data_IF_350572082316
#
_entry.id   IF_350572082316
#
_cell.length_a   1.000
_cell.length_b   1.000
_cell.length_c   1.000
_cell.angle_alpha   90.00
_cell.angle_beta   90.00
_cell.angle_gamma   90.00
#
_symmetry.space_group_name_H-M   'P 1'
#
loop_
_entity.id
_entity.type
_entity.pdbx_description
1 polymer ?
#
# COMPACT_ATOMS: atom_id res chain seq x y z
N UNK A 1 58.74 11.41 -30.47
CA UNK A 1 57.46 11.90 -30.49
C UNK A 1 57.14 11.68 -29.25
N UNK A 2 56.40 12.68 -28.26
CA UNK A 2 55.73 12.95 -27.19
C UNK A 2 54.18 13.03 -27.43
N UNK A 3 53.56 12.11 -26.62
CA UNK A 3 52.15 11.61 -26.51
C UNK A 3 51.43 12.83 -25.62
N UNK A 4 50.13 13.42 -25.66
CA UNK A 4 49.30 14.08 -25.42
C UNK A 4 48.98 12.93 -24.24
N UNK A 5 49.32 13.28 -23.06
CA UNK A 5 47.68 12.92 -21.99
C UNK A 5 46.56 13.78 -22.15
N UNK A 6 45.59 12.96 -22.69
CA UNK A 6 43.94 13.05 -22.63
C UNK A 6 43.70 13.51 -21.15
N UNK A 7 43.23 14.73 -20.15
CA UNK A 7 43.24 14.52 -18.97
C UNK A 7 41.25 14.07 -19.25
N UNK A 8 40.70 13.46 -18.72
CA UNK A 8 38.95 13.28 -18.63
C UNK A 8 39.02 13.96 -17.20
N UNK A 9 38.25 14.84 -17.78
CA UNK A 9 37.23 15.48 -16.22
C UNK A 9 36.26 14.91 -15.98
N UNK A 10 36.27 14.14 -15.58
CA UNK A 10 34.94 13.34 -14.49
C UNK A 10 34.66 14.53 -14.29
N UNK A 11 33.37 14.93 -14.98
CA UNK A 11 32.71 15.81 -14.51
C UNK A 11 31.21 14.76 -13.12
N UNK A 12 31.99 15.20 -11.58
CA UNK A 12 31.31 14.62 -10.50
C UNK A 12 29.87 15.76 -10.54
N UNK A 13 28.93 14.94 -10.95
CA UNK A 13 27.24 15.27 -11.07
C UNK A 13 27.30 15.59 -9.44
N UNK A 14 26.76 16.65 -8.47
CA UNK A 14 26.46 16.37 -6.78
C UNK A 14 25.67 14.83 -7.08
N UNK A 15 25.37 14.17 -6.57
CA UNK A 15 23.96 13.73 -6.04
C UNK A 15 23.54 14.35 -4.81
N UNK A 16 22.36 15.25 -5.62
CA UNK A 16 22.01 15.89 -4.29
C UNK A 16 20.98 14.81 -3.66
N UNK A 17 21.40 14.63 -2.73
CA UNK A 17 19.95 14.15 -1.56
C UNK A 17 18.74 14.48 -1.96
N UNK A 18 17.84 14.03 -2.89
CA UNK A 18 16.88 14.40 -2.36
C UNK A 18 16.32 14.42 -0.66
N UNK A 19 16.12 15.55 -0.52
CA UNK A 19 15.33 15.16 1.34
C UNK A 19 14.34 14.04 1.01
N UNK A 20 14.39 13.22 1.27
CA UNK A 20 13.69 12.12 1.07
C UNK A 20 12.25 12.04 2.17
N UNK A 21 11.19 12.59 1.39
CA UNK A 21 9.62 13.11 1.62
C UNK A 21 9.46 12.26 2.54
N UNK A 22 8.87 12.92 4.16
CA UNK A 22 8.49 12.09 5.50
C UNK A 22 7.85 11.08 4.83
N UNK A 23 8.28 9.49 5.04
CA UNK A 23 7.58 8.45 4.38
C UNK A 23 6.19 8.79 4.89
N UNK A 24 5.75 9.26 6.18
CA UNK A 24 3.92 9.57 6.88
C UNK A 24 3.70 10.34 5.49
N UNK A 25 4.46 11.31 4.90
CA UNK A 25 3.58 12.67 3.79
C UNK A 25 3.24 12.16 2.72
N UNK A 26 4.10 11.05 2.32
CA UNK A 26 3.86 10.75 1.12
C UNK A 26 2.89 9.36 1.54
N UNK A 27 3.04 8.76 2.25
CA UNK A 27 1.84 7.64 2.89
C UNK A 27 0.19 8.23 2.44
N UNK A 28 0.63 9.17 3.13
CA UNK A 28 -0.87 10.08 3.73
C UNK A 28 -1.13 11.31 2.88
N UNK A 29 -0.56 11.33 1.81
CA UNK A 29 -0.51 12.89 0.82
C UNK A 29 -2.68 13.44 0.61
N UNK A 30 -2.47 14.74 0.56
CA UNK A 30 -3.83 14.70 1.18
C UNK A 30 -4.32 15.55 -0.76
N UNK A 31 -5.83 15.95 -0.80
CA UNK A 31 -5.99 15.87 -1.84
C UNK A 31 -5.79 15.12 -3.07
N UNK A 32 -5.22 13.75 -3.17
CA UNK A 32 -5.61 12.68 -4.00
C UNK A 32 -6.24 12.70 -4.66
N UNK A 33 -7.79 12.84 -4.52
CA UNK A 33 -8.84 12.48 -5.18
C UNK A 33 -9.26 13.81 -5.22
N UNK A 34 -8.50 15.11 -5.89
CA UNK A 34 -8.84 16.22 -6.45
C UNK A 34 -9.26 16.25 -7.71
N UNK A 35 -8.29 15.47 -8.54
CA UNK A 35 -8.44 15.05 -9.99
C UNK A 35 -9.13 13.89 -10.66
N UNK A 36 -9.78 13.20 -9.59
CA UNK A 36 -10.68 12.40 -9.87
C UNK A 36 -12.16 12.74 -10.46
N UNK A 37 -12.39 12.38 -11.74
CA UNK A 37 -13.76 12.87 -11.92
C UNK A 37 -15.30 12.54 -10.95
N UNK A 38 -15.96 13.17 -10.95
CA UNK A 38 -16.89 12.44 -9.69
C UNK A 38 -17.77 11.29 -10.31
N UNK A 39 -18.06 11.61 -12.22
CA UNK A 39 -18.31 10.25 -12.26
C UNK A 39 -17.33 9.64 -12.60
N UNK A 40 -16.47 8.93 -12.48
CA UNK A 40 -15.28 7.96 -12.13
C UNK A 40 -15.18 7.27 -10.85
N UNK A 41 -15.29 6.03 -11.13
CA UNK A 41 -15.00 4.76 -9.74
C UNK A 41 -13.06 4.85 -9.83
N UNK A 42 -12.74 4.42 -8.94
CA UNK A 42 -11.71 3.91 -8.87
C UNK A 42 -11.46 2.34 -8.30
N UNK A 43 -11.39 1.61 -9.49
CA UNK A 43 -11.64 -0.49 -8.57
C UNK A 43 -10.28 -0.38 -8.24
N UNK A 44 -10.14 -1.54 -7.47
CA UNK A 44 -8.89 -1.53 -6.88
C UNK A 44 -9.32 -3.76 -6.66
N UNK A 45 -8.26 -4.40 -7.08
CA UNK A 45 -8.23 -5.76 -7.25
C UNK A 45 -8.10 -6.08 -5.63
N UNK A 46 -8.95 -6.90 -4.90
CA UNK A 46 -8.67 -7.14 -3.22
C UNK A 46 -7.97 -8.88 -3.36
N UNK A 47 -7.35 -9.01 -3.40
CA UNK A 47 -6.26 -10.41 -3.03
C UNK A 47 -6.32 -10.83 -1.46
N UNK A 48 -6.36 -11.97 -1.14
CA UNK A 48 -6.17 -12.46 0.82
C UNK A 48 -5.95 -13.45 0.53
N UNK A 49 -4.43 -14.57 0.86
CA UNK A 49 -4.02 -15.75 1.06
C UNK A 49 -3.84 -15.67 2.59
N UNK A 50 -3.88 -16.84 3.55
CA UNK A 50 -4.14 -16.95 4.74
C UNK A 50 -4.20 -18.53 4.52
N UNK A 51 -2.97 -19.97 4.62
CA UNK A 51 -3.46 -20.98 4.21
C UNK A 51 -3.72 -21.61 5.36
N UNK A 52 -3.59 -20.91 6.47
CA UNK A 52 -4.09 -21.17 7.94
C UNK A 52 -5.63 -20.99 7.52
N UNK A 53 -5.99 -20.05 7.05
CA UNK A 53 -7.36 -19.74 7.27
C UNK A 53 -7.91 -19.66 5.91
N UNK A 54 -8.75 -20.41 4.99
CA UNK A 54 -9.12 -20.53 4.03
C UNK A 54 -10.57 -19.31 3.90
N UNK A 55 -11.43 -19.38 5.01
CA UNK A 55 -12.53 -18.99 5.26
C UNK A 55 -12.24 -17.32 4.97
N UNK A 56 -10.88 -17.00 5.73
CA UNK A 56 -10.77 -15.85 5.76
C UNK A 56 -9.94 -15.16 4.51
N UNK A 57 -9.39 -16.10 3.50
CA UNK A 57 -9.00 -15.86 2.17
C UNK A 57 -10.43 -15.82 1.15
N UNK A 58 -11.16 -16.73 1.56
CA UNK A 58 -12.55 -16.33 0.85
C UNK A 58 -13.38 -15.57 0.69
N UNK A 59 -13.77 -15.27 2.18
CA UNK A 59 -14.73 -14.04 2.26
C UNK A 59 -13.86 -12.22 2.11
N UNK A 60 -12.49 -12.45 1.76
CA UNK A 60 -11.34 -11.36 1.73
C UNK A 60 -11.07 -11.13 0.27
N UNK A 61 -11.15 -11.81 -0.54
CA UNK A 61 -10.75 -11.57 -1.75
C UNK A 61 -11.93 -11.25 -2.59
N UNK A 62 -11.63 -10.19 -3.73
CA UNK A 62 -12.94 -9.61 -4.05
C UNK A 62 -12.61 -8.21 -4.88
N UNK A 63 -13.16 -7.33 -4.93
CA UNK A 63 -13.34 -5.82 -6.04
C UNK A 63 -13.60 -4.96 -4.56
N UNK A 64 -12.89 -3.69 -4.32
CA UNK A 64 -12.94 -2.74 -3.52
C UNK A 64 -12.96 -1.18 -4.55
N UNK A 65 -14.31 -1.14 -4.87
CA UNK A 65 -14.50 -0.16 -5.39
C UNK A 65 -14.98 1.49 -4.99
N UNK A 66 -13.78 2.42 -4.92
CA UNK A 66 -14.31 3.81 -4.34
C UNK A 66 -15.17 4.45 -5.81
N UNK A 67 -16.18 5.55 -4.37
CA UNK A 67 -16.34 5.93 -5.51
C UNK A 67 -16.63 7.67 -5.14
N UNK A 68 -16.65 8.91 -5.49
CA UNK A 68 -16.59 10.18 -4.81
C UNK A 68 -18.64 10.52 -4.74
N UNK A 69 -18.95 10.62 -3.62
CA UNK A 69 -20.46 10.17 -2.89
C UNK A 69 -20.76 12.54 -2.78
N UNK A 70 -21.87 12.78 -2.62
CA UNK A 70 -22.24 13.87 -2.27
C UNK A 70 -21.34 14.59 -0.88
N UNK A 71 -21.47 15.78 -0.81
CA UNK A 71 -20.98 16.02 0.59
C UNK A 71 -19.56 16.16 1.27
N UNK A 72 -18.74 15.80 -0.18
CA UNK A 72 -17.17 15.94 -0.37
C UNK A 72 -17.00 14.45 0.11
N UNK A 73 -17.65 13.60 -0.15
CA UNK A 73 -17.22 11.59 0.20
C UNK A 73 -16.83 11.62 -0.29
N UNK A 74 -16.22 9.72 0.21
CA UNK A 74 -15.82 8.89 -0.80
C UNK A 74 -16.45 7.98 0.02
N UNK A 75 -16.95 7.29 -0.63
CA UNK A 75 -17.35 5.32 -0.38
C UNK A 75 -16.60 4.53 -0.80
N UNK A 76 -16.65 3.52 -0.27
CA UNK A 76 -15.92 2.11 -0.35
C UNK A 76 -17.01 0.75 -0.27
N UNK A 77 -16.63 0.31 -1.33
CA UNK A 77 -17.98 -0.85 -1.63
C UNK A 77 -16.89 -2.21 -1.70
N UNK A 78 -17.49 -3.10 -1.07
CA UNK A 78 -16.93 -4.22 -1.23
C UNK A 78 -17.46 -5.40 -1.93
N UNK A 79 -17.22 -5.75 -3.60
CA UNK A 79 -17.59 -6.65 -4.32
C UNK A 79 -17.08 -8.08 -4.30
N UNK A 80 -18.17 -8.93 -4.83
CA UNK A 80 -17.28 -10.43 -4.39
C UNK A 80 -18.85 -11.42 -5.42
N UNK A 81 -18.61 -11.12 -6.58
CA UNK A 81 -19.91 -12.27 -7.47
C UNK A 81 -21.02 -10.80 -7.58
N UNK A 82 -22.08 -11.45 -7.22
CA UNK A 82 -23.53 -10.50 -6.89
C UNK A 82 -23.32 -10.18 -5.42
N UNK A 83 -22.59 -10.37 -4.50
CA UNK A 83 -22.41 -9.93 -3.28
C UNK A 83 -21.64 -8.39 -3.18
N UNK A 84 -22.72 -7.51 -3.18
CA UNK A 84 -22.28 -5.92 -2.51
C UNK A 84 -22.60 -5.07 -1.23
N UNK A 85 -21.36 -4.54 -0.53
CA UNK A 85 -21.24 -4.31 0.81
C UNK A 85 -20.82 -2.82 1.00
N UNK A 86 -21.41 -1.63 1.01
CA UNK A 86 -21.17 -0.63 1.61
C UNK A 86 -20.02 -0.74 2.77
N UNK A 87 -18.50 -0.72 2.87
CA UNK A 87 -17.28 -0.71 3.92
C UNK A 87 -17.75 0.72 4.53
N UNK A 88 -17.65 2.23 3.90
CA UNK A 88 -18.13 3.02 4.72
C UNK A 88 -18.31 4.50 3.78
N UNK A 89 -18.15 5.49 4.69
CA UNK A 89 -17.54 6.61 3.96
C UNK A 89 -17.00 7.87 4.76
N UNK A 90 -16.17 8.06 3.61
CA UNK A 90 -14.64 8.93 4.65
C UNK A 90 -14.95 10.59 3.74
N UNK A 91 -14.18 11.52 4.53
CA UNK A 91 -14.25 12.82 3.70
C UNK A 91 -12.94 12.67 2.69
N UNK A 92 -13.78 13.05 1.77
CA UNK A 92 -12.67 12.83 0.19
C UNK A 92 -11.57 13.96 0.48
N UNK A 93 -11.73 14.93 0.78
CA UNK A 93 -10.72 16.39 1.34
C UNK A 93 -9.55 15.86 2.02
N UNK A 94 -9.41 15.13 2.75
CA UNK A 94 -8.15 14.34 3.25
C UNK A 94 -7.55 14.00 2.77
N UNK A 95 -7.68 12.89 1.48
CA UNK A 95 -7.53 12.19 0.58
C UNK A 95 -7.78 10.82 0.72
N UNK A 96 -7.17 9.77 -0.44
CA UNK A 96 -8.15 8.67 -0.72
C UNK A 96 -7.80 7.38 0.29
N UNK A 97 -9.23 7.05 1.39
CA UNK A 97 -9.51 6.34 2.03
C UNK A 97 -9.11 4.87 1.92
N UNK A 98 -8.12 4.64 1.12
CA UNK A 98 -7.95 2.78 0.48
C UNK A 98 -6.73 3.01 1.73
N UNK A 99 -6.13 3.75 2.03
CA UNK A 99 -4.86 3.40 3.04
C UNK A 99 -5.48 3.09 4.36
N UNK A 100 -6.53 3.90 4.68
CA UNK A 100 -6.74 3.85 5.90
C UNK A 100 -7.89 2.12 5.96
N UNK A 101 -8.65 2.08 5.03
CA UNK A 101 -9.28 0.51 4.76
C UNK A 101 -8.34 -0.34 4.59
N UNK A 102 -7.09 -0.26 3.90
CA UNK A 102 -6.14 -1.62 4.12
C UNK A 102 -5.33 -1.13 5.64
N UNK A 103 -5.00 -0.62 6.40
CA UNK A 103 -4.23 -0.74 7.60
C UNK A 103 -5.35 -1.28 8.63
N UNK A 104 -6.42 -0.82 8.35
CA UNK A 104 -7.56 -1.30 9.38
C UNK A 104 -7.44 -2.98 9.08
N UNK A 105 -8.04 -3.24 8.36
CA UNK A 105 -7.80 -4.70 7.81
C UNK A 105 -7.07 -5.60 8.05
N UNK A 106 -5.93 -5.27 7.36
CA UNK A 106 -4.62 -5.58 8.22
C UNK A 106 -4.47 -5.87 9.54
N UNK A 107 -4.42 -5.29 10.35
CA UNK A 107 -4.61 -4.86 11.68
C UNK A 107 -5.89 -5.75 12.27
N UNK A 108 -6.86 -6.19 11.57
CA UNK A 108 -7.75 -7.51 12.20
C UNK A 108 -7.34 -8.51 11.67
N UNK A 109 -6.80 -8.66 10.66
CA UNK A 109 -6.46 -9.85 10.06
C UNK A 109 -4.93 -10.37 11.26
N UNK A 110 -4.01 -9.66 11.22
CA UNK A 110 -2.79 -9.87 11.95
C UNK A 110 -3.36 -10.29 13.57
N UNK A 111 -4.02 -9.62 13.82
CA UNK A 111 -4.72 -9.53 15.27
C UNK A 111 -5.04 -10.97 15.46
N UNK A 112 -6.17 -11.52 14.63
CA UNK A 112 -6.89 -12.61 14.49
C UNK A 112 -6.33 -13.83 14.14
N UNK A 113 -5.32 -14.51 13.44
CA UNK A 113 -4.12 -15.36 13.03
C UNK A 113 -3.09 -15.09 14.12
N UNK A 114 -3.13 -14.33 14.93
CA UNK A 114 -1.92 -14.36 16.23
C UNK A 114 -2.48 -14.59 17.04
N UNK A 115 -4.18 -14.33 17.18
CA UNK A 115 -4.52 -14.35 18.97
C UNK A 115 -4.31 -13.37 19.30
N UNK A 116 -4.16 -12.00 18.79
CA UNK A 116 -3.38 -10.80 19.30
C UNK A 116 -4.05 -9.26 19.65
N UNK A 117 -4.37 -8.63 20.11
CA UNK A 117 -4.92 -7.08 20.41
C UNK A 117 -4.60 -6.80 19.04
N UNK A 118 -5.59 -6.46 18.67
CA UNK A 118 -5.80 -5.46 17.02
C UNK A 118 -4.92 -3.82 17.30
N UNK A 119 -5.83 -3.39 19.00
CA UNK A 119 -4.92 -2.27 19.09
C UNK A 119 -3.17 -2.58 19.48
N UNK A 120 -2.92 -3.23 19.76
CA UNK A 120 -1.30 -3.72 19.73
C UNK A 120 -0.84 -3.15 18.44
N UNK A 121 -1.04 -4.34 17.55
CA UNK A 121 -0.97 -4.03 16.49
C UNK A 121 -1.00 -2.51 15.61
N UNK A 122 -2.06 -1.93 15.73
CA UNK A 122 -2.27 -0.77 15.42
C UNK A 122 -0.97 0.54 15.84
N UNK A 123 -0.91 0.15 17.54
CA UNK A 123 0.13 0.97 17.76
C UNK A 123 1.36 0.33 16.90
N UNK A 124 1.87 -0.34 16.93
CA UNK A 124 3.60 -0.97 16.17
C UNK A 124 3.21 -0.10 15.00
N UNK A 125 2.25 -0.30 13.84
CA UNK A 125 2.45 0.11 12.62
C UNK A 125 2.54 1.94 12.67
N UNK A 126 1.46 2.45 13.71
CA UNK A 126 1.84 3.54 14.05
C UNK A 126 3.49 4.44 14.22
N UNK A 127 3.83 3.51 15.14
CA UNK A 127 5.47 3.38 15.59
C UNK A 127 6.48 3.58 14.16
N UNK A 128 6.03 2.74 13.73
CA UNK A 128 6.86 2.44 12.36
C UNK A 128 6.41 3.35 11.56
N UNK A 129 5.51 4.14 11.25
CA UNK A 129 5.35 5.29 10.23
C UNK A 129 5.84 6.88 10.47
N UNK A 130 6.89 6.40 11.89
CA UNK A 130 7.14 7.69 12.37
C UNK A 130 8.60 7.35 12.50
N UNK A 131 9.28 6.31 12.11
CA UNK A 131 10.75 6.04 11.58
C UNK A 131 11.10 6.55 10.56
N UNK A 132 12.62 6.58 9.80
CA UNK A 132 12.77 6.58 8.74
C UNK A 132 12.53 5.14 8.02
N UNK A 133 12.05 5.05 6.78
CA UNK A 133 11.66 4.09 6.61
C UNK A 133 12.12 4.20 4.66
N UNK A 134 12.38 2.49 4.01
CA UNK A 134 12.87 2.56 2.98
C UNK A 134 12.16 2.74 1.73
N UNK A 135 12.74 3.64 0.50
CA UNK A 135 11.73 4.15 -0.10
C UNK A 135 12.39 4.33 -1.29
N UNK A 136 11.60 3.68 -2.49
CA UNK A 136 12.46 3.27 -3.35
C UNK A 136 11.28 3.52 -5.03
N UNK A 137 12.03 4.29 -5.59
CA UNK A 137 11.88 4.73 -6.81
C UNK A 137 12.10 3.37 -8.01
N UNK A 138 11.21 3.28 -8.66
CA UNK A 138 11.12 2.63 -10.33
C UNK A 138 10.02 2.95 -11.16
N UNK A 139 10.45 2.79 -12.44
CA UNK A 139 9.08 2.94 -13.78
C UNK A 139 8.58 1.38 -13.74
N UNK A 140 7.40 1.63 -13.84
CA UNK A 140 6.30 0.76 -14.12
C UNK A 140 5.80 0.98 -15.59
N UNK A 141 5.24 -0.35 -15.87
CA UNK A 141 4.25 0.00 -17.19
C UNK A 141 2.89 -0.35 -16.43
N UNK A 142 1.85 0.36 -16.70
CA UNK A 142 0.45 0.41 -16.20
C UNK A 142 -0.58 0.69 -17.54
N UNK A 143 -1.59 0.01 -17.98
CA UNK A 143 -2.41 0.45 -19.08
C UNK A 143 -1.70 1.00 -20.57
N UNK A 144 -0.28 0.06 -20.48
CA UNK A 144 0.47 0.46 -21.81
C UNK A 144 1.36 1.76 -21.33
N UNK A 145 1.42 2.64 -20.00
CA UNK A 145 1.85 3.63 -19.84
C UNK A 145 2.97 3.51 -18.75
N UNK A 146 4.49 4.22 -19.05
CA UNK A 146 5.60 4.23 -18.10
C UNK A 146 4.63 5.06 -16.96
N UNK A 147 4.89 4.51 -16.07
CA UNK A 147 4.62 5.66 -14.47
C UNK A 147 5.79 5.42 -14.06
N UNK A 148 5.92 6.59 -13.09
CA UNK A 148 6.99 6.68 -12.22
C UNK A 148 6.46 6.11 -10.94
N UNK A 149 7.30 5.42 -9.86
CA UNK A 149 6.87 4.80 -8.86
C UNK A 149 7.03 5.33 -7.59
N UNK A 150 6.76 4.78 -6.80
CA UNK A 150 7.78 4.96 -5.26
C UNK A 150 7.43 3.92 -4.62
N UNK A 151 7.85 3.12 -4.09
CA UNK A 151 7.60 2.02 -3.08
C UNK A 151 8.28 2.86 -1.45
N UNK A 152 7.21 2.42 -0.72
CA UNK A 152 7.31 2.65 0.64
C UNK A 152 7.59 1.15 1.39
N UNK A 153 8.33 0.99 2.45
CA UNK A 153 7.96 -0.41 2.64
C UNK A 153 8.36 -0.30 4.56
N UNK A 154 7.24 -0.39 5.45
CA UNK A 154 7.12 -0.67 7.02
C UNK A 154 7.68 -2.00 7.08
N UNK A 155 8.15 -2.30 8.37
CA UNK A 155 8.44 -3.05 8.94
C UNK A 155 8.12 -3.49 10.40
N UNK A 156 6.68 -3.30 10.64
CA UNK A 156 6.20 -2.54 12.38
C UNK A 156 6.39 -3.89 13.53
N UNK A 157 6.51 -4.59 13.29
CA UNK A 157 6.92 -5.82 14.06
C UNK A 157 8.13 -5.89 14.32
N UNK A 158 9.28 -5.50 13.26
CA UNK A 158 10.58 -6.01 13.42
C UNK A 158 11.08 -5.60 14.49
N UNK A 159 12.24 -6.88 15.19
CA UNK A 159 12.60 -6.84 16.24
C UNK A 159 11.40 -6.25 17.78
N UNK A 160 10.54 -6.40 17.89
CA UNK A 160 9.30 -6.55 18.29
C UNK A 160 9.35 -7.44 19.54
N UNK A 161 9.05 -6.59 21.12
CA UNK A 161 9.61 -7.31 22.05
C UNK A 161 9.06 -8.53 22.45
N UNK A 162 7.34 -8.92 22.04
CA UNK A 162 6.32 -9.43 21.79
C UNK A 162 6.84 -10.86 20.99
N UNK A 163 7.83 -10.80 19.97
CA UNK A 163 8.06 -11.64 18.96
C UNK A 163 7.33 -13.01 19.03
N UNK A 164 7.75 -13.71 20.11
CA UNK A 164 7.64 -15.02 20.69
C UNK A 164 6.18 -15.33 20.60
N UNK A 165 5.55 -14.52 20.77
CA UNK A 165 4.00 -14.85 20.35
C UNK A 165 3.39 -14.54 19.47
N UNK A 166 4.39 -14.27 18.11
CA UNK A 166 3.79 -13.65 16.91
C UNK A 166 3.47 -14.64 16.19
N UNK A 167 4.03 -15.94 16.35
CA UNK A 167 4.15 -17.31 15.32
C UNK A 167 4.53 -17.12 13.61
N UNK A 168 5.35 -16.41 13.80
CA UNK A 168 6.02 -15.91 11.96
C UNK A 168 5.62 -14.23 12.07
N UNK A 169 4.42 -13.60 12.23
CA UNK A 169 4.01 -12.67 12.25
C UNK A 169 4.78 -11.62 12.29
N UNK A 170 6.33 -11.74 12.88
CA UNK A 170 6.82 -10.57 13.45
C UNK A 170 8.04 -10.21 12.39
N UNK A 171 7.43 -11.17 10.75
CA UNK A 171 7.74 -10.54 9.91
C UNK A 171 7.38 -9.73 8.65
N UNK A 172 6.26 -8.96 9.34
CA UNK A 172 5.46 -8.25 8.66
C UNK A 172 5.85 -7.21 8.35
N UNK A 173 5.51 -7.17 6.96
CA UNK A 173 5.92 -6.00 5.86
C UNK A 173 4.75 -5.79 5.04
N UNK A 174 4.72 -4.11 5.64
CA UNK A 174 3.92 -3.33 4.57
C UNK A 174 4.85 -2.39 3.77
N UNK A 175 3.52 -2.75 2.05
CA UNK A 175 4.28 -2.05 1.49
C UNK A 175 3.49 -1.26 0.23
N UNK A 176 3.37 0.13 0.59
CA UNK A 176 2.76 1.16 0.22
C UNK A 176 3.26 1.88 -1.25
N UNK A 177 2.99 1.44 -2.74
CA UNK A 177 3.11 2.04 -3.96
C UNK A 177 2.73 2.89 -4.66
N UNK A 178 2.94 4.10 -4.70
CA UNK A 178 2.40 5.72 -5.14
C UNK A 178 2.72 5.89 -6.67
N UNK A 179 2.10 6.90 -7.01
CA UNK A 179 2.78 7.41 -7.93
C UNK A 179 1.68 8.68 -8.41
N UNK A 180 2.30 9.83 -8.96
CA UNK A 180 2.26 10.92 -9.72
C UNK A 180 0.76 10.90 -11.08
N UNK A 181 1.45 9.49 -11.23
CA UNK A 181 0.25 9.39 -12.87
C UNK A 181 -0.73 8.25 -12.61
N UNK A 182 -0.57 7.82 -11.07
CA UNK A 182 -2.17 7.13 -10.77
C UNK A 182 -3.25 8.06 -10.21
N UNK A 183 -4.28 7.62 -10.86
CA UNK A 183 -5.54 8.23 -10.78
C UNK A 183 -5.91 7.84 -8.78
N UNK A 184 -5.63 8.95 -8.09
CA UNK A 184 -6.15 8.42 -6.78
C UNK A 184 -4.58 8.84 -5.49
N UNK A 185 -4.03 8.65 -6.43
CA UNK A 185 -2.13 7.88 -5.83
C UNK A 185 -1.85 6.89 -5.62
N UNK A 186 -2.63 5.72 -5.07
CA UNK A 186 -2.20 4.48 -4.56
C UNK A 186 -2.21 3.79 -6.35
N UNK A 187 -1.03 3.13 -5.83
CA UNK A 187 -1.42 1.87 -7.44
C UNK A 187 -1.55 0.92 -6.61
N UNK A 188 -0.92 0.06 -5.71
CA UNK A 188 -0.68 -1.08 -4.90
C UNK A 188 -0.83 -0.81 -3.05
N UNK A 189 -1.44 -1.73 -2.57
CA UNK A 189 -0.88 -1.42 -1.04
C UNK A 189 -0.77 -3.19 -0.68
N UNK A 190 0.37 -3.53 0.31
CA UNK A 190 1.01 -5.03 0.24
C UNK A 190 1.17 -5.50 1.56
N UNK A 191 0.41 -5.64 2.50
CA UNK A 191 0.66 -6.67 3.65
C UNK A 191 1.54 -7.85 3.52
N UNK A 192 2.91 -8.23 3.75
CA UNK A 192 3.09 -10.16 3.80
C UNK A 192 3.54 -10.13 4.77
N UNK A 193 3.27 -11.51 5.37
CA UNK A 193 4.41 -12.18 6.35
C UNK A 193 4.94 -13.56 5.69
N UNK A 194 6.01 -13.23 5.15
CA UNK A 194 7.03 -14.70 4.26
C UNK A 194 6.61 -15.89 5.01
N UNK A 195 6.71 -17.19 4.03
CA UNK A 195 6.64 -18.11 4.72
C UNK A 195 7.85 -18.81 4.33
N UNK A 196 8.38 -20.28 4.75
CA UNK A 196 9.58 -20.45 4.40
C UNK A 196 9.81 -20.49 2.82
N UNK A 197 11.13 -20.62 2.21
CA UNK A 197 11.31 -20.65 1.04
C UNK A 197 10.90 -21.21 -0.11
N UNK A 198 10.01 -22.44 0.13
CA UNK A 198 9.64 -23.38 -0.38
C UNK A 198 8.17 -23.62 -0.17
N UNK A 199 8.01 -22.64 0.60
CA UNK A 199 6.45 -22.32 0.96
C UNK A 199 5.43 -21.25 0.22
N UNK A 200 3.84 -21.00 0.55
CA UNK A 200 3.58 -19.97 0.16
C UNK A 200 3.95 -18.74 1.10
N UNK A 201 3.75 -17.54 1.52
CA UNK A 201 4.17 -16.81 2.36
C UNK A 201 2.31 -17.00 3.70
N UNK A 202 3.08 -16.59 4.27
CA UNK A 202 1.87 -17.27 5.82
C UNK A 202 1.05 -16.43 5.94
N UNK A 203 1.03 -14.90 5.33
CA UNK A 203 -0.33 -13.97 5.27
C UNK A 203 0.32 -13.31 3.90
N UNK A 204 -0.92 -12.74 3.23
CA UNK A 204 -0.30 -12.16 1.97
C UNK A 204 -1.79 -11.41 1.99
N UNK A 205 -2.02 -10.10 2.03
CA UNK A 205 -2.84 -8.95 1.32
C UNK A 205 -2.31 -7.95 0.33
N UNK A 206 -3.31 -8.15 -0.80
CA UNK A 206 -2.98 -7.34 -1.91
C UNK A 206 -4.29 -6.24 -1.92
N UNK A 207 -4.14 -4.89 -2.35
CA UNK A 207 -4.75 -4.25 -3.18
C UNK A 207 -4.47 -3.42 -4.40
N UNK A 208 -4.58 -4.11 -5.56
CA UNK A 208 -4.31 -3.40 -6.60
C UNK A 208 -5.48 -2.55 -7.56
N UNK A 209 -4.62 -1.15 -7.82
CA UNK A 209 -5.52 -0.27 -8.49
C UNK A 209 -5.55 -1.28 -10.30
N UNK A 210 -6.70 -1.60 -10.52
CA UNK A 210 -7.13 -2.48 -11.88
C UNK A 210 -7.88 -1.63 -12.81
N UNK A 211 -8.71 -0.70 -12.47
CA UNK A 211 -9.30 0.47 -13.50
C UNK A 211 -9.60 1.81 -12.99
N UNK A 212 -10.01 2.73 -13.67
CA UNK A 212 -10.37 4.00 -13.08
C UNK A 212 -11.22 4.95 -14.42
N UNK A 213 -12.24 4.89 -13.93
CA UNK A 213 -12.90 5.33 -15.16
C UNK A 213 -14.41 5.21 -14.80
N UNK A 214 -15.32 5.52 -15.99
CA UNK A 214 -17.02 5.82 -15.61
C UNK A 214 -17.80 4.80 -14.99
N UNK A 215 -18.70 5.18 -13.79
CA UNK A 215 -18.94 3.85 -13.22
C UNK A 215 -19.80 2.87 -14.36
N UNK A 216 -20.11 1.87 -14.39
CA UNK A 216 -20.66 1.15 -15.37
C UNK A 216 -21.78 0.51 -14.79
#
# INVERSE_FOLDING_TARGET
MRFPILLLVLALLPFRPLYAADPFDLIFRTGTLSDVPAAHQLTYARTVSVPANPQMEQAGTGRIVLSLVPDDMAQLDFQQGDQHRIIGRFPATVGNPMIMYFFETVINDVAQNTGGSPYYIRNRIKDALREPTEIKEFSAETNGQNITAQQITLRPLKGDRNNANMQGYDDLTLTVTVSDDAPGWYTALVAEVPGDPTTPPLYHSALALTDAGAAQ
#
